data_IF_884884482492
#
_entry.id   IF_884884482492
#
_cell.length_a   1.000
_cell.length_b   1.000
_cell.length_c   1.000
_cell.angle_alpha   90.00
_cell.angle_beta   90.00
_cell.angle_gamma   90.00
#
_symmetry.space_group_name_H-M   'P 1'
#
loop_
_entity.id
_entity.type
_entity.pdbx_description
1 polymer ?
#
# COMPACT_ATOMS: atom_id res chain seq x y z
N UNK A 1 -27.69 -3.16 -11.50
CA UNK A 1 -26.89 -4.57 -10.88
C UNK A 1 -26.34 -5.13 -12.50
N UNK A 2 -27.50 -5.11 -13.71
CA UNK A 2 -26.82 -5.98 -15.02
C UNK A 2 -25.73 -4.43 -15.42
N UNK A 3 -26.07 -3.41 -15.37
CA UNK A 3 -24.55 -2.54 -16.46
C UNK A 3 -23.24 -3.11 -15.74
N UNK A 4 -23.07 -3.20 -14.10
CA UNK A 4 -22.02 -3.26 -12.93
C UNK A 4 -21.16 -4.95 -13.57
N UNK A 5 -22.45 -5.98 -13.20
CA UNK A 5 -21.82 -7.00 -14.04
C UNK A 5 -21.56 -7.15 -15.73
N UNK A 6 -21.59 -6.71 -16.80
CA UNK A 6 -21.27 -6.52 -17.65
C UNK A 6 -19.87 -6.01 -17.96
N UNK A 7 -19.80 -4.80 -17.22
CA UNK A 7 -18.46 -4.24 -17.03
C UNK A 7 -16.94 -5.02 -16.00
N UNK A 8 -17.72 -5.47 -15.01
CA UNK A 8 -17.05 -6.62 -14.61
C UNK A 8 -16.66 -7.78 -15.38
N UNK A 9 -17.94 -8.63 -16.11
CA UNK A 9 -17.42 -9.68 -17.48
C UNK A 9 -16.38 -9.05 -18.28
N UNK A 10 -16.25 -7.92 -18.92
CA UNK A 10 -15.62 -7.06 -19.99
C UNK A 10 -14.12 -7.29 -19.20
N UNK A 11 -13.70 -6.40 -17.97
CA UNK A 11 -12.72 -6.33 -17.40
C UNK A 11 -12.09 -7.67 -16.90
N UNK A 12 -12.52 -8.76 -17.21
CA UNK A 12 -12.52 -10.38 -16.60
C UNK A 12 -11.96 -11.03 -18.10
N UNK A 13 -12.67 -10.82 -19.11
CA UNK A 13 -12.79 -11.62 -20.40
C UNK A 13 -11.67 -10.88 -20.82
N UNK A 14 -11.50 -9.25 -21.15
CA UNK A 14 -10.43 -8.96 -21.48
C UNK A 14 -8.71 -9.43 -20.88
N UNK A 15 -8.76 -9.42 -19.35
CA UNK A 15 -7.57 -9.93 -18.97
C UNK A 15 -7.66 -11.52 -19.29
N UNK A 16 -8.29 -11.85 -19.61
CA UNK A 16 -8.44 -13.53 -19.97
C UNK A 16 -7.90 -13.71 -20.71
N UNK A 17 -7.97 -12.81 -22.11
CA UNK A 17 -8.00 -12.44 -23.29
C UNK A 17 -6.53 -12.32 -23.45
N UNK A 18 -5.81 -11.63 -23.17
CA UNK A 18 -4.51 -11.22 -22.98
C UNK A 18 -3.88 -12.41 -23.37
N UNK A 19 -2.35 -11.99 -24.39
CA UNK A 19 -1.47 -12.73 -24.99
C UNK A 19 -0.56 -13.49 -23.88
N UNK A 20 0.29 -14.21 -23.99
CA UNK A 20 0.90 -14.93 -22.95
C UNK A 20 2.40 -13.39 -22.02
N UNK A 21 2.93 -13.14 -23.44
CA UNK A 21 3.53 -11.69 -22.95
C UNK A 21 2.76 -10.76 -22.41
N UNK A 22 1.57 -10.54 -22.33
CA UNK A 22 1.02 -9.70 -21.90
C UNK A 22 0.83 -9.50 -20.57
N UNK A 23 0.10 -11.16 -20.27
CA UNK A 23 -0.14 -11.20 -18.73
C UNK A 23 1.25 -11.31 -18.07
N UNK A 24 2.62 -11.68 -18.37
CA UNK A 24 3.98 -11.70 -17.79
C UNK A 24 4.52 -10.49 -17.53
N UNK A 25 3.81 -9.61 -18.57
CA UNK A 25 3.96 -8.41 -17.96
C UNK A 25 3.64 -7.46 -17.58
N UNK A 26 2.13 -7.94 -17.01
CA UNK A 26 1.16 -7.70 -15.96
C UNK A 26 1.25 -8.43 -14.69
N UNK A 27 2.21 -9.35 -14.66
CA UNK A 27 2.79 -9.92 -13.38
C UNK A 27 4.00 -9.24 -13.09
N UNK A 28 4.94 -9.12 -13.78
CA UNK A 28 6.08 -8.16 -13.76
C UNK A 28 5.86 -6.59 -12.88
N UNK A 29 4.60 -6.26 -13.55
CA UNK A 29 4.20 -5.02 -12.74
C UNK A 29 3.81 -5.09 -11.30
N UNK A 30 2.96 -5.91 -11.13
CA UNK A 30 2.25 -6.37 -10.03
C UNK A 30 3.25 -7.04 -8.94
N UNK A 31 4.82 -8.02 -9.25
CA UNK A 31 5.62 -8.01 -8.65
C UNK A 31 6.71 -6.72 -8.26
N UNK A 32 6.67 -6.05 -9.15
CA UNK A 32 7.58 -4.45 -8.82
C UNK A 32 6.98 -3.49 -8.00
N UNK A 33 5.60 -3.20 -8.29
CA UNK A 33 4.59 -2.61 -7.59
C UNK A 33 4.34 -3.17 -5.90
N UNK A 34 4.79 -4.79 -5.49
CA UNK A 34 4.86 -5.59 -4.31
C UNK A 34 5.65 -5.06 -3.51
N UNK A 35 7.09 -5.36 -4.45
CA UNK A 35 8.48 -5.20 -4.11
C UNK A 35 8.92 -3.49 -3.28
N UNK A 36 8.41 -2.36 -4.42
CA UNK A 36 8.47 -1.43 -4.35
C UNK A 36 7.58 -0.92 -3.02
N UNK A 37 6.60 -1.78 -2.77
CA UNK A 37 5.00 -1.27 -1.36
C UNK A 37 6.51 -2.06 -0.30
N UNK A 38 6.51 -2.99 -0.30
CA UNK A 38 7.60 -3.94 0.59
C UNK A 38 8.77 -2.79 0.97
N UNK A 39 9.27 -2.61 0.07
CA UNK A 39 10.60 -1.64 0.24
C UNK A 39 10.50 -0.39 0.86
N UNK A 40 9.47 0.65 0.16
CA UNK A 40 8.98 1.51 0.90
C UNK A 40 8.50 1.49 1.90
N UNK A 41 7.51 0.34 2.84
CA UNK A 41 7.20 -0.08 3.92
C UNK A 41 8.20 -0.08 4.67
N UNK A 42 9.24 -0.91 4.49
CA UNK A 42 10.42 -1.64 5.56
C UNK A 42 11.29 0.23 5.31
N UNK A 43 11.47 0.85 4.60
CA UNK A 43 12.77 2.06 4.85
C UNK A 43 11.81 3.03 5.49
N UNK A 44 10.81 3.40 4.87
CA UNK A 44 9.87 4.33 5.58
C UNK A 44 9.25 4.55 6.73
N UNK A 45 8.93 2.95 6.87
CA UNK A 45 8.13 2.65 7.92
C UNK A 45 9.05 1.44 9.22
N UNK A 46 10.09 1.34 9.06
CA UNK A 46 10.95 0.86 10.31
C UNK A 46 9.94 0.93 11.12
N UNK A 47 9.39 0.34 12.14
CA UNK A 47 9.25 0.00 13.75
C UNK A 47 9.39 1.79 14.36
N UNK A 48 8.40 2.59 13.73
CA UNK A 48 8.29 4.38 14.58
C UNK A 48 7.44 3.59 15.57
N UNK A 49 7.18 2.37 15.81
CA UNK A 49 5.98 2.11 16.65
C UNK A 49 6.78 1.25 18.08
N UNK A 50 8.07 0.57 17.86
CA UNK A 50 8.15 -0.78 18.84
C UNK A 50 9.44 -0.29 19.74
N UNK A 51 10.18 0.82 19.51
CA UNK A 51 11.65 0.35 19.97
C UNK A 51 11.74 1.49 21.12
N UNK A 52 10.69 2.02 21.35
CA UNK A 52 11.10 2.97 22.90
C UNK A 52 10.06 3.36 23.80
N UNK A 53 8.44 2.75 23.14
CA UNK A 53 7.39 3.11 23.99
C UNK A 53 6.54 1.66 24.84
N UNK A 54 5.93 1.54 25.70
CA UNK A 54 5.56 0.24 26.64
C UNK A 54 4.07 0.37 25.76
N UNK A 55 3.49 1.80 25.54
CA UNK A 55 1.89 1.67 24.90
C UNK A 55 1.61 2.74 23.79
N UNK A 56 0.76 2.37 23.46
CA UNK A 56 0.47 3.36 22.11
C UNK A 56 -0.48 4.58 22.31
N UNK A 57 -0.43 4.84 23.21
CA UNK A 57 -1.08 6.04 24.03
C UNK A 57 -0.24 7.52 24.30
N UNK A 58 0.61 6.89 25.15
CA UNK A 58 1.71 7.66 24.97
C UNK A 58 2.34 8.17 23.97
N UNK A 59 3.01 7.49 22.89
CA UNK A 59 3.14 7.48 21.77
C UNK A 59 2.28 8.87 20.53
N UNK A 60 1.07 8.58 20.95
CA UNK A 60 -0.20 9.41 19.98
C UNK A 60 0.03 10.63 21.37
N UNK A 61 0.59 10.82 22.32
CA UNK A 61 0.94 11.70 22.82
C UNK A 61 1.98 12.72 22.71
N UNK A 62 3.03 12.07 22.44
CA UNK A 62 4.58 12.66 22.23
C UNK A 62 4.29 13.08 20.36
N UNK A 63 3.80 12.89 19.69
CA UNK A 63 3.42 13.29 18.14
C UNK A 63 2.93 14.58 18.37
N UNK A 64 1.79 14.21 18.97
CA UNK A 64 0.97 15.73 19.16
C UNK A 64 1.71 16.71 20.26
N UNK A 65 2.03 16.58 20.90
CA UNK A 65 3.46 17.64 21.75
C UNK A 65 4.21 18.44 20.46
N UNK A 66 5.05 17.42 19.92
CA UNK A 66 5.95 17.71 18.85
C UNK A 66 4.88 18.62 17.91
N UNK A 67 4.12 18.99 17.36
CA UNK A 67 3.51 19.40 16.45
C UNK A 67 2.22 20.37 16.68
N UNK A 68 2.21 20.43 18.46
CA UNK A 68 1.38 21.61 18.98
C UNK A 68 2.44 22.36 19.95
N UNK A 69 3.66 22.36 19.71
CA UNK A 69 4.71 23.18 20.49
C UNK A 69 5.44 24.03 19.06
N UNK A 70 4.93 25.32 19.19
CA UNK A 70 5.44 25.87 18.43
C UNK A 70 7.53 26.08 18.71
N UNK A 71 8.40 25.50 18.19
CA UNK A 71 9.45 26.00 18.00
C UNK A 71 10.11 27.51 18.48
N UNK A 72 10.15 27.62 19.68
CA UNK A 72 10.43 28.87 20.38
C UNK A 72 11.72 29.31 18.52
#
# INVERSE_FOLDING_TARGET
MEKLRKIVDFYITGFRNLPPWGRTMWAIILIKLFIMFVVLRLFFFPDQLQNNFNSDEERARHVIESITTPGN
#
